data_IF_775548275441
#
_entry.id   IF_775548275441
#
_cell.length_a   1.000
_cell.length_b   1.000
_cell.length_c   1.000
_cell.angle_alpha   90.00
_cell.angle_beta   90.00
_cell.angle_gamma   90.00
#
_symmetry.space_group_name_H-M   'P 1'
#
loop_
_entity.id
_entity.type
_entity.pdbx_description
1 polymer ?
#
# COMPACT_ATOMS: atom_id res chain seq x y z
N UNK A 1 12.81 -11.69 -19.59
CA UNK A 1 11.85 -11.75 -18.37
C UNK A 1 13.29 -11.80 -17.14
N UNK A 2 13.35 -11.86 -16.03
CA UNK A 2 14.05 -12.04 -14.96
C UNK A 2 13.77 -13.22 -14.04
N UNK A 3 14.45 -13.72 -14.17
CA UNK A 3 14.33 -15.38 -13.68
C UNK A 3 14.38 -15.43 -12.13
N UNK A 4 13.44 -16.14 -11.56
CA UNK A 4 12.76 -15.75 -9.96
C UNK A 4 11.73 -14.68 -9.83
N UNK A 5 11.22 -13.73 -10.91
CA UNK A 5 10.34 -12.57 -10.52
C UNK A 5 9.17 -13.46 -11.00
N UNK A 6 8.01 -13.27 -10.39
CA UNK A 6 6.66 -14.24 -10.76
C UNK A 6 5.96 -12.96 -11.20
N UNK A 7 5.87 -11.95 -10.25
CA UNK A 7 5.36 -10.57 -10.26
C UNK A 7 5.78 -8.97 -10.59
N UNK A 8 5.58 -8.23 -11.23
CA UNK A 8 6.33 -6.72 -11.29
C UNK A 8 4.49 -5.77 -10.75
N UNK A 9 4.66 -4.98 -9.77
CA UNK A 9 3.28 -4.12 -9.52
C UNK A 9 4.36 -3.19 -9.53
N UNK A 10 3.07 -1.83 -9.50
CA UNK A 10 4.11 -0.56 -9.28
C UNK A 10 2.83 0.21 -8.74
N UNK A 11 3.58 1.47 -7.57
CA UNK A 11 2.29 2.12 -7.06
C UNK A 11 2.10 3.49 -7.55
N UNK A 12 1.66 4.21 -7.36
CA UNK A 12 0.97 5.74 -8.21
C UNK A 12 0.19 5.75 -7.97
N UNK A 13 -0.14 7.66 -7.72
CA UNK A 13 -0.95 8.33 -7.59
C UNK A 13 -2.31 8.65 -8.87
N UNK A 14 -1.46 7.91 -9.93
CA UNK A 14 -1.95 8.36 -10.88
C UNK A 14 -2.16 9.64 -11.96
N UNK A 15 -1.43 10.51 -11.13
CA UNK A 15 -1.26 11.87 -11.71
C UNK A 15 -0.52 12.39 -13.26
N UNK A 16 0.61 11.04 -13.09
CA UNK A 16 1.62 11.32 -14.11
C UNK A 16 1.49 10.08 -14.93
N UNK A 17 0.65 9.22 -14.94
CA UNK A 17 0.47 8.11 -15.89
C UNK A 17 0.10 7.74 -16.68
N UNK A 18 -0.77 9.08 -17.15
CA UNK A 18 -1.58 8.99 -18.84
C UNK A 18 -0.62 8.57 -19.64
N UNK A 19 0.47 9.41 -19.90
CA UNK A 19 1.22 9.57 -21.14
C UNK A 19 2.17 8.14 -21.44
N UNK A 20 2.32 7.29 -20.19
CA UNK A 20 2.82 5.80 -20.10
C UNK A 20 2.16 4.60 -19.49
N UNK A 21 0.61 4.47 -19.87
CA UNK A 21 0.09 3.53 -19.67
C UNK A 21 0.03 2.40 -20.75
N UNK A 22 0.51 3.10 -21.91
CA UNK A 22 1.02 1.82 -23.11
C UNK A 22 2.16 1.68 -23.02
N UNK A 23 2.55 2.57 -23.09
CA UNK A 23 4.52 1.65 -22.29
C UNK A 23 4.32 1.00 -21.25
N UNK A 24 4.17 0.83 -19.95
CA UNK A 24 3.83 0.25 -18.92
C UNK A 24 2.96 -1.36 -19.41
N UNK A 25 2.02 -0.91 -20.31
CA UNK A 25 1.44 -2.58 -20.51
C UNK A 25 2.37 -3.03 -21.58
N UNK A 26 3.14 -2.55 -23.03
CA UNK A 26 3.78 -3.32 -23.89
C UNK A 26 5.47 -3.70 -22.80
N UNK A 27 5.97 -3.27 -21.78
CA UNK A 27 6.50 -3.79 -20.64
C UNK A 27 6.10 -4.96 -19.98
N UNK A 28 4.80 -4.92 -19.92
CA UNK A 28 4.14 -6.59 -19.25
C UNK A 28 4.10 -5.70 -17.49
N UNK A 29 4.13 -4.58 -17.45
CA UNK A 29 3.80 -4.13 -15.80
C UNK A 29 2.13 -4.00 -16.17
N UNK A 30 1.74 -5.03 -15.66
CA UNK A 30 0.06 -4.99 -15.86
C UNK A 30 -0.96 -4.82 -14.22
N UNK A 31 0.07 -4.93 -13.15
CA UNK A 31 -0.40 -4.90 -11.34
C UNK A 31 -0.44 -3.35 -11.50
N UNK A 32 -1.13 -2.66 -10.81
CA UNK A 32 -0.81 -1.31 -10.38
C UNK A 32 -1.85 -1.32 -9.12
N UNK A 33 -1.06 -0.66 -8.21
CA UNK A 33 -1.65 -0.03 -6.95
C UNK A 33 -1.71 1.54 -6.98
N UNK A 34 -3.20 2.04 -7.07
CA UNK A 34 -2.87 3.39 -7.31
C UNK A 34 -3.61 3.76 -6.05
N UNK A 35 -3.05 4.52 -5.45
CA UNK A 35 -3.01 5.28 -4.17
C UNK A 35 -4.17 6.43 -4.39
N UNK A 36 -5.53 6.10 -3.80
CA UNK A 36 -6.64 7.29 -3.81
C UNK A 36 -7.43 7.36 -3.11
N UNK A 37 -6.83 8.55 -1.91
CA UNK A 37 -7.67 8.61 -0.59
C UNK A 37 -9.37 9.03 -0.46
N UNK A 38 -9.62 9.73 -2.02
CA UNK A 38 -11.06 10.41 -2.11
C UNK A 38 -11.64 9.50 -3.19
N UNK A 39 -12.81 9.73 -3.69
CA UNK A 39 -13.80 9.20 -5.33
C UNK A 39 -14.58 10.74 -5.44
N UNK A 40 -14.66 10.86 -4.38
CA UNK A 40 -15.16 12.37 -4.47
C UNK A 40 -14.45 13.84 -4.60
N UNK A 41 -14.97 14.67 -5.96
CA UNK A 41 -13.84 15.57 -6.26
C UNK A 41 -13.61 16.58 -4.75
N UNK A 42 -14.54 17.04 -4.00
CA UNK A 42 -14.30 18.41 -2.94
C UNK A 42 -13.40 17.42 -1.73
N UNK A 43 -13.64 15.88 -1.40
CA UNK A 43 -12.52 15.36 -0.62
C UNK A 43 -11.35 15.13 -1.29
N UNK A 44 -11.33 14.51 -2.47
CA UNK A 44 -9.67 14.50 -3.54
C UNK A 44 -8.81 15.93 -3.05
N UNK A 45 -9.41 16.82 -3.83
CA UNK A 45 -9.20 18.68 -3.45
C UNK A 45 -8.46 18.64 -1.90
N UNK A 46 -9.05 18.36 -1.01
CA UNK A 46 -9.35 18.46 0.34
C UNK A 46 -7.89 18.11 0.86
N UNK A 47 -8.33 16.38 0.55
CA UNK A 47 -6.45 15.72 0.71
C UNK A 47 -5.25 16.13 0.57
N UNK A 48 -5.66 15.95 -1.18
CA UNK A 48 -4.43 16.14 -2.13
C UNK A 48 -3.82 17.35 -2.25
N UNK A 49 -4.21 18.98 -1.68
CA UNK A 49 -4.29 19.96 -1.86
C UNK A 49 -4.01 20.24 -3.54
N UNK A 50 -4.27 19.55 -4.12
CA UNK A 50 -4.13 19.91 -5.43
C UNK A 50 -5.49 19.82 -6.67
N UNK A 51 -6.05 20.60 -7.63
CA UNK A 51 -6.98 20.40 -8.44
C UNK A 51 -6.53 19.10 -9.56
N UNK A 52 -6.87 18.04 -9.55
CA UNK A 52 -6.03 17.20 -10.32
C UNK A 52 -7.59 15.46 -10.46
N UNK A 53 -8.30 15.89 -9.79
CA UNK A 53 -9.58 15.11 -9.85
C UNK A 53 -9.35 14.33 -11.23
N UNK A 54 -10.19 15.16 -11.92
CA UNK A 54 -10.38 14.89 -13.46
C UNK A 54 -8.96 13.72 -14.26
N UNK A 55 -7.52 14.34 -13.85
CA UNK A 55 -7.07 13.88 -14.53
C UNK A 55 -6.64 12.19 -13.47
N UNK A 56 -6.50 12.48 -12.36
CA UNK A 56 -6.31 10.75 -11.81
C UNK A 56 -7.49 9.83 -11.95
N UNK A 57 -9.09 10.47 -12.12
CA UNK A 57 -9.98 9.37 -12.35
C UNK A 57 -10.14 9.16 -13.62
N UNK A 58 -9.70 10.28 -14.95
CA UNK A 58 -9.36 9.85 -16.19
C UNK A 58 -8.56 8.88 -16.38
N UNK A 59 -7.64 8.53 -15.44
CA UNK A 59 -6.10 7.74 -15.64
C UNK A 59 -6.79 6.61 -14.87
N UNK A 60 -7.56 6.60 -13.86
CA UNK A 60 -8.42 5.42 -13.21
C UNK A 60 -8.87 4.60 -14.47
N UNK A 61 -10.05 5.41 -14.96
CA UNK A 61 -11.25 4.77 -15.79
C UNK A 61 -10.10 4.63 -16.87
N UNK A 62 -9.13 4.87 -17.86
CA UNK A 62 -8.17 4.41 -18.99
C UNK A 62 -7.22 3.29 -18.39
N UNK A 63 -6.51 2.77 -17.11
CA UNK A 63 -6.12 1.70 -16.86
C UNK A 63 -7.32 0.84 -16.54
N UNK A 64 -8.63 0.89 -15.75
CA UNK A 64 -9.56 -0.05 -16.32
C UNK A 64 -9.73 -0.55 -17.44
N UNK A 65 -9.88 0.14 -18.27
CA UNK A 65 -10.62 -0.21 -19.95
C UNK A 65 -9.16 -0.95 -20.89
N UNK A 66 -8.14 -0.52 -20.46
CA UNK A 66 -7.13 -1.22 -20.93
C UNK A 66 -6.94 -2.96 -19.84
N UNK A 67 -7.41 -2.95 -19.32
CA UNK A 67 -7.41 -4.08 -18.51
C UNK A 67 -6.34 -4.68 -17.16
N UNK A 68 -6.09 -3.06 -16.81
CA UNK A 68 -4.75 -3.27 -15.91
C UNK A 68 -5.36 -3.90 -14.45
N UNK A 69 -4.67 -4.92 -14.13
CA UNK A 69 -4.99 -5.23 -12.62
C UNK A 69 -4.70 -4.16 -11.37
N UNK A 70 -6.00 -3.47 -11.31
CA UNK A 70 -5.64 -2.56 -10.19
C UNK A 70 -6.21 -3.09 -8.90
N UNK A 71 -5.60 -2.70 -7.99
CA UNK A 71 -5.67 -2.28 -6.00
C UNK A 71 -5.78 -0.72 -5.87
N UNK A 72 -6.98 -0.41 -5.72
CA UNK A 72 -7.15 0.96 -5.28
C UNK A 72 -6.44 0.95 -3.59
N UNK A 73 -5.58 1.54 -3.41
CA UNK A 73 -5.08 1.90 -1.77
C UNK A 73 -6.19 3.41 -1.44
N UNK A 74 -6.38 2.79 -0.10
CA UNK A 74 -7.55 4.30 -0.05
C UNK A 74 -7.16 3.98 1.97
N UNK A 75 -6.80 5.23 2.06
CA UNK A 75 -6.43 5.23 3.94
C UNK A 75 -7.61 5.77 4.60
N UNK A 76 -8.11 5.23 5.30
CA UNK A 76 -8.99 5.65 6.05
C UNK A 76 -8.90 6.56 7.23
N UNK A 77 -9.12 8.18 6.68
CA UNK A 77 -8.50 8.71 7.48
C UNK A 77 -9.68 10.01 8.26
N UNK A 78 -9.39 9.91 9.75
CA UNK A 78 -11.04 10.41 11.10
C UNK A 78 -11.31 11.85 10.67
N UNK A 79 -12.26 12.20 10.17
CA UNK A 79 -12.98 13.38 9.57
C UNK A 79 -12.45 13.85 8.54
N UNK A 80 -11.74 13.37 7.56
CA UNK A 80 -11.25 13.22 6.67
C UNK A 80 -12.06 12.82 5.28
N UNK A 81 -11.71 11.67 5.23
CA UNK A 81 -12.60 10.62 3.87
C UNK A 81 -12.98 9.58 4.32
N UNK A 82 -14.21 9.80 5.54
CA UNK A 82 -14.94 8.35 5.55
C UNK A 82 -16.32 8.48 4.86
N UNK A 83 -16.48 9.48 4.40
CA UNK A 83 -17.49 9.35 3.86
C UNK A 83 -17.45 8.88 2.22
N UNK A 84 -16.37 8.93 1.72
CA UNK A 84 -16.05 8.20 0.82
C UNK A 84 -15.68 6.72 0.35
N UNK A 85 -15.63 5.65 1.84
CA UNK A 85 -15.58 4.66 1.51
C UNK A 85 -16.49 3.56 1.56
N UNK A 86 -17.92 3.68 1.58
CA UNK A 86 -19.07 3.83 0.64
C UNK A 86 -19.14 3.19 -0.92
N UNK A 87 -18.87 4.89 -1.35
CA UNK A 87 -18.83 5.61 -2.47
C UNK A 87 -18.17 4.99 -3.57
N UNK A 88 -16.78 4.71 -3.14
CA UNK A 88 -15.66 4.31 -3.89
C UNK A 88 -15.55 2.96 -4.11
N UNK A 89 -16.31 1.92 -3.15
CA UNK A 89 -16.68 0.46 -3.26
C UNK A 89 -17.99 0.22 -4.62
N UNK A 90 -18.65 1.15 -4.86
CA UNK A 90 -19.77 1.15 -6.31
C UNK A 90 -18.66 1.01 -6.97
N UNK A 91 -17.33 1.55 -7.78
CA UNK A 91 -16.74 1.06 -8.06
C UNK A 91 -16.69 -0.43 -9.11
N UNK A 92 -16.62 -0.93 -8.03
CA UNK A 92 -16.92 -2.25 -8.28
C UNK A 92 -18.00 -3.14 -8.38
N UNK A 93 -18.66 -2.44 -8.57
CA UNK A 93 -20.28 -2.94 -9.03
C UNK A 93 -19.94 -3.47 -10.28
N UNK A 94 -19.56 -2.44 -11.25
CA UNK A 94 -19.19 -2.28 -12.92
C UNK A 94 -17.89 -3.24 -12.99
N UNK A 95 -16.77 -2.65 -12.50
CA UNK A 95 -15.24 -2.98 -12.39
C UNK A 95 -14.67 -3.90 -11.90
N UNK A 96 -13.61 -4.86 -12.74
CA UNK A 96 -12.92 -5.63 -11.72
C UNK A 96 -11.63 -5.28 -10.53
N UNK A 97 -12.07 -4.16 -10.12
CA UNK A 97 -11.08 -3.41 -9.44
C UNK A 97 -11.26 -4.01 -7.85
N UNK A 98 -9.67 -4.16 -7.09
CA UNK A 98 -9.61 -4.22 -5.73
C UNK A 98 -9.73 -3.35 -4.69
N UNK A 99 -10.59 -2.77 -4.04
CA UNK A 99 -10.65 -1.68 -2.97
C UNK A 99 -9.50 -2.09 -2.19
N UNK A 100 -8.59 -1.78 -1.74
CA UNK A 100 -7.77 -2.04 0.04
C UNK A 100 -8.19 -0.93 0.75
N UNK A 101 -8.53 -0.51 2.01
CA UNK A 101 -8.75 -0.04 2.94
C UNK A 101 -7.38 0.05 3.81
N UNK A 102 -6.62 1.09 4.24
CA UNK A 102 -5.69 0.73 5.09
C UNK A 102 -5.87 1.44 6.23
N UNK A 103 -5.41 0.99 7.79
CA UNK A 103 -5.85 2.24 8.71
C UNK A 103 -4.40 3.28 8.68
N UNK A 104 -4.44 4.03 9.17
CA UNK A 104 -3.74 5.50 9.24
C UNK A 104 -2.33 4.69 10.00
N UNK A 105 -1.49 5.30 9.40
CA UNK A 105 -0.18 4.88 10.35
C UNK A 105 0.63 6.20 10.79
N UNK A 106 1.63 6.17 11.55
CA UNK A 106 2.53 7.50 12.26
C UNK A 106 2.90 8.27 11.21
N UNK A 107 2.91 7.58 9.78
CA UNK A 107 4.24 8.12 8.75
C UNK A 107 4.42 9.48 7.97
N UNK A 108 2.73 9.84 8.44
CA UNK A 108 2.34 10.90 7.61
C UNK A 108 2.38 12.58 7.58
N UNK A 109 4.05 11.90 8.60
CA UNK A 109 3.82 14.19 8.86
C UNK A 109 3.06 14.77 9.30
N UNK A 110 2.42 14.30 10.64
CA UNK A 110 1.91 15.01 11.45
C UNK A 110 2.71 14.64 12.33
N UNK A 111 2.75 15.77 13.73
CA UNK A 111 3.02 15.92 15.23
C UNK A 111 2.23 14.58 16.14
N UNK A 112 1.36 14.16 15.20
CA UNK A 112 0.07 13.18 16.37
C UNK A 112 1.03 11.98 16.88
N UNK A 113 0.77 11.79 18.37
CA UNK A 113 1.48 10.23 18.78
C UNK A 113 0.18 9.99 18.66
N UNK A 114 -0.01 8.74 18.13
CA UNK A 114 -1.17 7.85 18.06
C UNK A 114 -1.05 6.63 18.72
N UNK A 115 -1.60 6.54 20.30
CA UNK A 115 -1.86 5.95 21.17
C UNK A 115 -2.67 5.03 20.85
N UNK A 116 -3.74 5.43 19.89
CA UNK A 116 -4.44 4.55 19.41
C UNK A 116 -5.49 4.95 18.15
N UNK A 117 -5.72 4.70 17.24
CA UNK A 117 -6.32 4.92 15.59
C UNK A 117 -8.35 4.94 15.90
N UNK A 118 -9.00 5.85 15.51
CA UNK A 118 -10.37 5.59 15.69
C UNK A 118 -10.57 4.69 14.92
N UNK A 119 -10.57 4.64 13.44
CA UNK A 119 -10.76 3.88 12.49
C UNK A 119 -9.83 2.87 12.25
N UNK A 120 -9.41 1.34 12.84
CA UNK A 120 -9.26 0.44 13.15
C UNK A 120 -9.98 -0.61 11.68
N UNK A 121 -9.16 -1.64 11.47
CA UNK A 121 -10.06 -2.54 10.82
C UNK A 121 -11.05 -3.26 11.06
N UNK A 122 -11.28 -3.34 12.34
CA UNK A 122 -12.97 -3.95 12.67
C UNK A 122 -13.85 -2.67 12.59
N UNK A 123 -13.54 -1.49 13.18
CA UNK A 123 -14.63 -0.56 12.45
C UNK A 123 -14.90 -0.10 11.17
N UNK A 124 -13.71 -0.44 10.67
CA UNK A 124 -13.68 -0.01 8.56
C UNK A 124 -14.85 -1.25 8.43
N UNK A 125 -14.39 -2.62 9.02
CA UNK A 125 -15.30 -3.79 8.57
C UNK A 125 -16.78 -3.63 8.96
N UNK A 126 -17.20 -3.41 10.17
CA UNK A 126 -18.57 -3.14 10.83
C UNK A 126 -19.15 -2.25 10.03
N UNK A 127 -18.17 -0.83 9.95
CA UNK A 127 -19.18 0.02 8.68
C UNK A 127 -19.42 -0.34 7.57
N UNK A 128 -18.75 -0.84 6.84
CA UNK A 128 -18.87 -1.68 5.10
C UNK A 128 -20.07 -2.79 5.41
N UNK A 129 -19.89 -3.53 6.88
CA UNK A 129 -20.88 -4.32 6.65
C UNK A 129 -22.45 -4.15 7.40
N UNK A 130 -22.86 -2.43 7.76
CA UNK A 130 -23.57 -2.32 8.01
C UNK A 130 -24.66 -1.62 6.49
N UNK A 131 -23.83 -1.33 5.62
CA UNK A 131 -24.03 -1.49 4.06
C UNK A 131 -24.53 -2.27 3.39
N UNK A 132 -23.28 -3.61 3.38
CA UNK A 132 -23.19 -4.64 2.59
C UNK A 132 -23.33 -5.89 3.67
N UNK A 133 -24.73 -5.92 4.01
CA UNK A 133 -24.67 -7.06 5.73
C UNK A 133 -24.60 -8.50 5.26
N UNK A 134 -24.67 -9.03 3.73
CA UNK A 134 -24.16 -10.25 2.89
C UNK A 134 -22.83 -10.15 2.55
N UNK A 135 -21.63 -9.33 2.80
CA UNK A 135 -20.97 -9.44 2.26
C UNK A 135 -20.02 -10.79 2.54
N UNK A 136 -18.89 -11.28 2.17
CA UNK A 136 -18.17 -12.87 2.36
C UNK A 136 -17.35 -12.60 2.71
N UNK A 137 -16.50 -13.12 3.36
CA UNK A 137 -14.73 -13.14 3.88
C UNK A 137 -14.11 -14.11 2.45
N UNK A 138 -13.20 -13.38 1.90
CA UNK A 138 -12.68 -14.11 0.47
C UNK A 138 -10.81 -15.30 1.07
N UNK A 139 -10.65 -16.44 0.92
CA UNK A 139 -9.42 -17.08 1.55
C UNK A 139 -8.37 -15.95 0.66
N UNK A 140 -7.08 -16.32 1.81
CA UNK A 140 -6.30 -15.79 1.50
C UNK A 140 -5.11 -16.24 1.47
N UNK A 141 -3.77 -16.05 0.97
CA UNK A 141 -2.53 -16.89 1.17
C UNK A 141 -2.25 -16.10 2.39
N UNK A 142 -1.44 -16.94 3.10
CA UNK A 142 -0.88 -16.93 4.28
C UNK A 142 0.10 -15.66 5.23
N UNK A 143 0.87 -15.15 3.74
CA UNK A 143 1.45 -14.12 3.41
C UNK A 143 0.86 -12.73 3.03
N UNK A 144 -0.59 -13.01 3.15
CA UNK A 144 -1.43 -11.77 2.49
C UNK A 144 -1.48 -10.73 3.72
N UNK A 145 -1.41 -9.45 3.22
CA UNK A 145 -1.32 -8.15 4.46
C UNK A 145 -2.29 -7.91 4.17
N UNK A 146 -3.71 -7.98 3.51
CA UNK A 146 -4.88 -7.47 3.26
C UNK A 146 -5.83 -9.03 3.69
N UNK A 147 -6.60 -8.44 4.36
CA UNK A 147 -8.38 -9.61 4.62
C UNK A 147 -9.26 -9.15 3.74
N UNK A 148 -9.43 -9.79 2.87
CA UNK A 148 -10.13 -9.98 1.71
C UNK A 148 -11.75 -10.47 2.12
N UNK A 149 -12.33 -9.46 0.85
CA UNK A 149 -14.09 -9.51 0.63
C UNK A 149 -14.63 -9.59 -0.23
N UNK A 150 -15.56 -10.10 -0.81
CA UNK A 150 -16.68 -10.42 -1.95
C UNK A 150 -18.27 -9.29 -1.37
N UNK A 151 -18.33 -8.79 -1.92
CA UNK A 151 -19.77 -8.15 -1.95
C UNK A 151 -20.76 -8.89 -2.83
N UNK A 152 -21.96 -9.92 -2.69
CA UNK A 152 -22.46 -10.44 -3.70
C UNK A 152 -23.14 -9.37 -4.73
N UNK A 153 -23.01 -9.67 -6.01
CA UNK A 153 -23.57 -8.96 -7.28
C UNK A 153 -22.16 -7.75 -7.47
N UNK A 154 -21.19 -7.27 -6.89
CA UNK A 154 -20.33 -6.95 -7.48
C UNK A 154 -19.29 -7.33 -8.46
N UNK A 155 -18.75 -6.69 -9.39
CA UNK A 155 -17.72 -7.72 -10.27
C UNK A 155 -16.53 -7.48 -9.47
N UNK A 156 -16.05 -6.35 -8.51
CA UNK A 156 -14.23 -6.06 -8.02
C UNK A 156 -14.78 -7.08 -6.50
N UNK A 157 -13.83 -6.66 -6.04
CA UNK A 157 -13.34 -6.90 -4.18
C UNK A 157 -12.77 -5.78 -3.26
N UNK A 158 -13.08 -6.20 -2.16
CA UNK A 158 -12.62 -5.42 -1.40
C UNK A 158 -11.23 -6.03 -0.32
N UNK A 159 -10.93 -5.52 0.18
CA UNK A 159 -9.69 -5.98 1.35
C UNK A 159 -9.69 -4.61 2.61
N UNK A 160 -9.37 -5.44 3.75
CA UNK A 160 -8.38 -4.42 4.89
C UNK A 160 -7.42 -4.62 5.36
N UNK A 161 -6.60 -3.76 5.18
CA UNK A 161 -4.78 -4.04 5.88
C UNK A 161 -5.23 -3.07 7.11
N UNK A 162 -4.82 -4.08 8.32
CA UNK A 162 -4.18 -3.36 9.41
C UNK A 162 -3.17 -3.25 9.91
N UNK A 163 -2.93 -1.85 9.03
CA UNK A 163 -1.27 -1.58 8.78
C UNK A 163 -0.77 -0.60 10.32
N UNK A 164 -2.07 0.04 10.87
CA UNK A 164 -1.55 0.06 12.57
C UNK A 164 -1.45 -0.96 13.64
N UNK A 165 -2.51 -1.70 13.55
CA UNK A 165 -2.91 -3.24 14.25
C UNK A 165 -1.79 -4.22 14.09
N UNK A 166 -1.11 -4.15 13.11
CA UNK A 166 -0.17 -5.08 12.42
C UNK A 166 0.20 -6.53 12.43
N UNK A 167 -1.40 -7.17 12.31
CA UNK A 167 -1.81 -8.26 12.71
C UNK A 167 -1.25 -9.00 11.68
N UNK A 168 -0.33 -8.66 10.74
CA UNK A 168 -0.18 -9.93 9.54
C UNK A 168 1.42 -9.53 10.00
N UNK A 169 2.38 -9.29 11.03
CA UNK A 169 4.08 -9.18 11.05
C UNK A 169 4.30 -10.54 10.78
N UNK A 170 3.55 -11.40 11.29
CA UNK A 170 4.02 -12.80 11.45
C UNK A 170 4.57 -13.79 10.20
N UNK A 171 3.42 -13.33 9.05
CA UNK A 171 3.62 -13.88 8.28
C UNK A 171 4.31 -12.93 6.77
N UNK A 172 4.94 -11.59 7.45
CA UNK A 172 5.22 -10.28 6.56
C UNK A 172 6.94 -11.01 5.39
N UNK A 173 6.73 -10.82 4.89
CA UNK A 173 8.14 -11.59 3.40
C UNK A 173 8.24 -10.34 2.92
N UNK A 174 8.03 -9.21 3.36
CA UNK A 174 9.00 -7.71 2.92
C UNK A 174 10.44 -7.45 3.07
N UNK A 175 11.00 -6.82 1.68
CA UNK A 175 12.03 -6.26 2.01
C UNK A 175 12.12 -4.97 1.43
N UNK A 176 12.22 -3.98 1.20
CA UNK A 176 12.56 -2.72 0.61
C UNK A 176 13.57 -1.84 1.03
N UNK A 177 14.22 -1.45 -0.40
CA UNK A 177 15.22 -0.56 -0.77
C UNK A 177 14.37 0.83 -1.00
N UNK A 178 15.39 1.78 -0.03
CA UNK A 178 15.04 3.43 -0.54
C UNK A 178 15.91 3.63 -1.80
N UNK A 179 15.10 4.85 -2.42
CA UNK A 179 15.55 5.68 -3.39
C UNK A 179 17.33 5.72 -2.95
N UNK A 180 17.49 6.24 -1.65
CA UNK A 180 19.14 6.47 -1.59
C UNK A 180 19.71 4.85 -1.11
N UNK A 181 19.21 3.65 -1.70
CA UNK A 181 20.04 2.21 -1.58
C UNK A 181 19.56 1.70 -0.10
N UNK A 182 19.02 2.67 1.04
CA UNK A 182 18.82 2.05 2.53
C UNK A 182 17.83 0.42 2.11
N UNK A 183 18.42 -0.99 2.66
CA UNK A 183 17.59 -1.82 3.26
C UNK A 183 16.57 -1.58 3.89
N UNK A 184 15.65 -1.68 4.44
CA UNK A 184 14.69 -1.49 5.57
C UNK A 184 13.63 -3.26 5.55
N UNK A 185 14.12 -3.37 6.60
CA UNK A 185 13.06 -4.90 6.69
C UNK A 185 11.97 -5.08 7.34
N UNK A 186 11.39 -3.48 8.22
CA UNK A 186 10.02 -3.51 8.66
C UNK A 186 10.10 -1.40 8.69
N UNK A 187 8.55 -1.23 8.26
CA UNK A 187 8.25 0.06 7.64
C UNK A 187 8.55 0.54 9.24
N UNK A 188 8.68 0.53 10.60
CA UNK A 188 8.75 1.02 11.62
C UNK A 188 10.38 0.61 12.07
N UNK A 189 11.34 0.43 11.30
CA UNK A 189 12.99 0.15 11.54
C UNK A 189 13.45 1.23 11.37
N UNK A 190 15.01 0.90 11.65
CA UNK A 190 15.68 1.78 10.78
C UNK A 190 16.68 0.94 10.03
N UNK A 191 17.30 1.37 8.57
CA UNK A 191 17.79 1.00 8.15
C UNK A 191 19.08 -0.04 8.36
N UNK A 192 19.20 -1.35 7.79
CA UNK A 192 20.11 -2.20 8.12
C UNK A 192 21.73 -2.30 7.35
N UNK A 193 21.92 -1.97 6.06
CA UNK A 193 22.75 -1.69 5.31
C UNK A 193 22.40 -0.76 4.01
N UNK A 194 23.15 -0.09 3.08
CA UNK A 194 23.06 0.69 1.65
C UNK A 194 23.74 -0.28 0.49
N UNK A 195 22.55 -0.79 -0.04
CA UNK A 195 23.06 -2.00 -1.48
C UNK A 195 23.99 -0.63 -1.90
N UNK A 196 23.85 0.51 -2.58
CA UNK A 196 24.33 1.59 -3.09
C UNK A 196 25.67 1.27 -2.90
N UNK A 197 26.05 1.69 -1.63
CA UNK A 197 27.58 1.55 -0.95
C UNK A 197 28.36 0.10 -1.21
N UNK A 198 28.20 -0.88 -1.19
CA UNK A 198 27.71 -2.33 -1.14
C UNK A 198 28.34 -2.78 -2.95
N UNK A 199 27.72 -2.29 -3.63
CA UNK A 199 27.59 -2.65 -5.00
C UNK A 199 28.56 -1.50 -5.67
N UNK A 200 29.18 -0.38 -5.18
CA UNK A 200 30.22 0.28 -5.53
C UNK A 200 31.47 -0.07 -4.59
N UNK A 201 31.64 -0.92 -3.67
CA UNK A 201 32.92 -1.25 -2.99
C UNK A 201 33.15 -2.69 -4.45
N UNK A 202 34.24 -3.67 -3.18
CA UNK A 202 35.01 -4.48 -3.89
C UNK A 202 34.19 -6.07 -3.46
N UNK A 203 34.18 -7.04 -4.64
CA UNK A 203 33.57 -8.46 -3.93
C UNK A 203 31.72 -7.59 -4.04
N UNK A 204 31.16 -7.22 -4.91
CA UNK A 204 29.67 -7.10 -4.29
C UNK A 204 28.82 -7.90 -4.34
N UNK A 205 28.92 -9.08 -5.00
CA UNK A 205 28.06 -9.88 -5.32
C UNK A 205 28.28 -10.81 -3.86
N UNK A 206 29.23 -11.11 -3.52
CA UNK A 206 29.42 -11.65 -2.01
C UNK A 206 28.57 -11.13 -0.99
N UNK A 207 29.41 -9.50 -0.89
CA UNK A 207 29.05 -8.52 0.37
C UNK A 207 27.56 -8.71 0.22
N UNK A 208 26.81 -8.39 -1.03
CA UNK A 208 25.52 -7.89 -1.19
C UNK A 208 24.59 -9.29 -0.46
N UNK A 209 24.99 -10.62 -0.88
CA UNK A 209 24.17 -11.57 -0.40
C UNK A 209 24.55 -11.97 1.01
N UNK A 210 25.32 -11.94 1.44
CA UNK A 210 25.84 -12.15 2.90
C UNK A 210 24.96 -10.33 3.62
N UNK A 211 25.22 -9.94 3.44
CA UNK A 211 24.46 -8.42 4.09
C UNK A 211 22.52 -8.79 4.03
N UNK A 212 22.14 -8.93 3.04
CA UNK A 212 20.74 -9.32 2.99
C UNK A 212 20.77 -10.82 3.65
N UNK A 213 21.08 -11.70 3.74
CA UNK A 213 21.15 -13.03 4.82
C UNK A 213 21.27 -12.47 6.32
N UNK A 214 22.31 -11.78 6.36
CA UNK A 214 22.24 -10.94 8.21
C UNK A 214 20.58 -9.60 7.89
N UNK A 215 20.49 -8.96 7.36
CA UNK A 215 19.31 -7.85 7.66
C UNK A 215 18.01 -8.94 7.49
N UNK A 216 17.77 -10.07 7.02
CA UNK A 216 16.58 -10.66 7.19
C UNK A 216 16.97 -11.33 8.03
N UNK A 217 17.73 -12.30 8.73
CA UNK A 217 18.20 -12.82 9.88
C UNK A 217 17.93 -11.71 11.05
N UNK A 218 18.56 -10.72 11.47
CA UNK A 218 17.85 -9.40 12.39
C UNK A 218 16.88 -9.08 12.60
N UNK A 219 15.93 -9.13 11.74
CA UNK A 219 14.21 -8.56 11.65
C UNK A 219 14.07 -8.96 12.59
N UNK A 220 13.15 -7.97 13.10
CA UNK A 220 12.43 -8.07 14.56
C UNK A 220 10.91 -9.10 14.44
N UNK A 221 10.19 -9.49 15.12
CA UNK A 221 9.18 -10.14 15.07
C UNK A 221 8.19 -9.74 15.02
N UNK A 222 7.75 -8.45 15.02
CA UNK A 222 6.62 -7.90 15.16
C UNK A 222 7.39 -6.20 14.86
N UNK A 223 6.10 -5.30 13.91
CA UNK A 223 6.64 -4.00 13.92
C UNK A 223 6.36 -3.38 15.12
N UNK A 224 6.01 -3.56 16.26
CA UNK A 224 5.95 -3.37 17.21
C UNK A 224 7.52 -3.47 18.29
N UNK A 225 7.90 -4.16 18.16
CA UNK A 225 9.30 -4.60 18.00
C UNK A 225 10.83 -3.62 17.75
N UNK A 226 9.91 -3.67 16.21
CA UNK A 226 10.84 -2.61 15.62
C UNK A 226 11.28 -1.47 15.99
N UNK A 227 9.57 -0.82 16.36
CA UNK A 227 9.46 0.39 16.88
C UNK A 227 9.88 0.77 18.34
N UNK A 228 9.98 -0.26 18.90
CA UNK A 228 10.59 -0.40 20.25
C UNK A 228 11.64 0.06 20.47
N UNK A 229 12.88 -0.74 19.62
CA UNK A 229 14.39 -0.63 19.16
C UNK A 229 14.48 0.44 18.77
N UNK A 230 13.90 1.52 18.07
CA UNK A 230 14.17 2.35 17.33
C UNK A 230 13.27 3.72 17.99
N UNK A 231 13.82 4.21 19.16
CA UNK A 231 13.02 6.03 19.03
C UNK A 231 13.36 6.86 17.70
N UNK A 232 12.21 7.66 17.02
CA UNK A 232 12.51 8.65 16.29
C UNK A 232 12.34 8.19 14.64
N UNK A 233 11.97 6.67 14.60
CA UNK A 233 11.66 6.24 13.00
C UNK A 233 10.60 7.34 12.13
N UNK A 234 9.81 7.69 13.14
CA UNK A 234 8.57 8.26 12.21
C UNK A 234 8.91 10.44 11.83
N UNK A 235 10.10 10.54 11.68
CA UNK A 235 10.35 11.51 10.97
C UNK A 235 10.60 11.59 9.40
N UNK A 236 10.30 9.91 8.69
CA UNK A 236 10.57 9.48 7.41
C UNK A 236 8.80 9.26 6.96
N UNK A 237 8.67 10.46 6.17
CA UNK A 237 7.46 10.36 5.09
C UNK A 237 7.76 8.60 4.54
N UNK A 238 6.68 8.62 4.30
CA UNK A 238 6.21 7.40 3.36
C UNK A 238 6.73 7.10 2.24
N UNK A 239 6.90 8.36 1.69
CA UNK A 239 7.46 8.81 0.00
C UNK A 239 8.90 8.74 0.30
N UNK A 240 9.86 8.89 1.44
CA UNK A 240 11.20 8.63 1.22
C UNK A 240 11.77 7.24 1.70
N UNK A 241 10.45 6.37 1.96
CA UNK A 241 10.87 5.05 2.21
C UNK A 241 10.25 4.09 0.97
N UNK A 242 9.90 4.87 -0.44
CA UNK A 242 9.27 4.27 -1.53
C UNK A 242 7.42 3.46 -1.46
N UNK A 243 7.12 4.30 -0.31
CA UNK A 243 5.73 4.41 -0.27
C UNK A 243 4.50 5.30 -1.12
#
# INVERSE_FOLDING_TARGET
SLEGIKELSMTTNATLIGPHIQELKALGITNINLSLDAINRDTFEKITRRDQYDVVFGNLMTMIEEGFNLRINFIVLDNQNVQDVIPILKLQEHYPVSVRFLEEMPFNGGSKQFDAITWNYKKILDYIKSHYPALEKLESPETSTSINYKIPGHTGTFGIIPSFSRTFCGSCNRLRITATGDVITCLYGKPKMNVRDILRGENPELHLRTSIEEAIGTRAKTGFDAQREHQGVFENSMTSIGG
#
